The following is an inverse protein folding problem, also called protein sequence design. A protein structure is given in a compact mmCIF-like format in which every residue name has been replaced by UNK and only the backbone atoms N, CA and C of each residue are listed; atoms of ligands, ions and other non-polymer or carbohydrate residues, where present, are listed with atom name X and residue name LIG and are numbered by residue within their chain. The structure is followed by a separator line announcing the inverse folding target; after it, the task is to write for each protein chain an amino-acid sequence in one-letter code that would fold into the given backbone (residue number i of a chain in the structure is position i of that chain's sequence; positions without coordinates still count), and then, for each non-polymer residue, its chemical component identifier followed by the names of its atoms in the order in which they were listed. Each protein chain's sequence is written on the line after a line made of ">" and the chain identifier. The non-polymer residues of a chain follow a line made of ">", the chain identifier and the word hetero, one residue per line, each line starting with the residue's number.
data_IF_923373406992
#
_entry.id   IF_923373406992
#
_cell.length_a   1.000
_cell.length_b   1.000
_cell.length_c   1.000
_cell.angle_alpha   90.00
_cell.angle_beta   90.00
_cell.angle_gamma   90.00
#
_symmetry.space_group_name_H-M   'P 1'
#
loop_
_entity.id
_entity.type
_entity.pdbx_description
1 polymer ?
#
# COMPACT_ATOMS: atom_id res chain seq x y z
N UNK A 1 6.72 -2.47 4.27
CA UNK A 1 5.61 -2.80 5.57
C UNK A 1 4.97 -2.09 6.32
N UNK A 2 5.81 -1.99 7.69
CA UNK A 2 4.85 -0.67 8.86
C UNK A 2 4.42 0.34 8.34
N UNK A 3 6.22 1.16 7.90
CA UNK A 3 6.45 2.62 7.15
C UNK A 3 5.30 2.21 6.43
N UNK A 4 4.96 1.91 5.19
CA UNK A 4 4.25 2.03 4.23
C UNK A 4 2.80 1.98 4.81
N UNK A 5 2.39 1.49 5.67
CA UNK A 5 0.76 1.59 5.67
C UNK A 5 0.82 2.57 7.03
N UNK A 6 1.72 2.93 7.37
CA UNK A 6 1.60 4.35 8.13
C UNK A 6 1.65 5.08 7.38
N UNK A 7 2.39 5.22 6.39
CA UNK A 7 2.63 6.40 5.32
C UNK A 7 0.85 6.52 4.81
N UNK A 8 0.01 5.25 4.75
CA UNK A 8 -0.89 4.64 4.34
C UNK A 8 -2.32 5.98 5.18
N UNK A 9 -1.63 5.55 6.46
CA UNK A 9 -2.63 6.20 7.41
C UNK A 9 -2.35 7.82 7.54
N UNK A 10 -1.04 8.36 6.89
CA UNK A 10 -1.12 9.48 7.07
C UNK A 10 -1.97 10.65 5.75
N UNK A 11 -1.75 9.81 5.01
CA UNK A 11 -2.76 10.27 3.72
C UNK A 11 -4.61 10.17 3.83
N UNK A 12 -4.62 9.10 4.23
CA UNK A 12 -6.12 8.52 4.55
C UNK A 12 -6.74 9.13 5.54
N UNK A 13 -5.98 10.00 6.40
CA UNK A 13 -6.94 10.84 8.02
C UNK A 13 -6.11 12.00 8.55
N UNK A 14 -4.94 12.32 7.90
CA UNK A 14 -4.75 13.63 8.11
C UNK A 14 -5.61 14.59 7.66
N UNK A 15 -6.84 14.73 6.38
CA UNK A 15 -7.87 15.46 6.46
C UNK A 15 -8.49 16.10 7.87
N UNK A 16 -8.16 14.88 8.59
CA UNK A 16 -9.36 15.01 9.84
C UNK A 16 -8.57 14.86 10.98
N UNK A 17 -7.82 14.93 10.89
CA UNK A 17 -6.25 15.53 12.22
C UNK A 17 -6.76 16.88 12.86
N UNK A 18 -7.12 16.96 13.81
CA UNK A 18 -7.43 18.23 14.82
C UNK A 18 -5.29 18.41 15.41
N UNK A 19 -4.92 17.65 15.50
CA UNK A 19 -3.18 18.31 15.73
C UNK A 19 -2.78 17.83 14.42
N UNK A 20 -2.81 18.90 13.33
CA UNK A 20 -2.32 18.35 12.30
C UNK A 20 -0.68 18.41 11.61
N UNK A 21 0.54 19.52 12.47
CA UNK A 21 1.81 19.03 12.72
C UNK A 21 2.34 18.25 13.52
N UNK A 22 1.39 17.71 14.29
CA UNK A 22 2.01 16.69 15.92
C UNK A 22 1.91 15.15 15.36
N UNK A 23 0.66 14.97 14.63
CA UNK A 23 0.54 13.59 14.20
C UNK A 23 1.60 12.82 12.88
N UNK A 24 1.99 13.75 12.21
CA UNK A 24 3.04 12.93 11.37
C UNK A 24 3.77 12.49 12.08
N UNK A 25 4.55 13.27 13.35
CA UNK A 25 5.74 12.94 14.38
C UNK A 25 5.60 12.03 15.05
N UNK A 26 4.26 11.84 15.53
CA UNK A 26 3.61 10.58 15.97
C UNK A 26 3.72 9.22 15.73
N UNK A 27 3.28 9.40 14.17
CA UNK A 27 3.91 8.14 13.32
C UNK A 27 5.43 7.62 12.94
N UNK A 28 5.91 9.08 12.84
CA UNK A 28 7.55 8.71 12.53
C UNK A 28 7.49 8.17 13.69
N UNK A 29 7.69 8.39 15.28
CA UNK A 29 8.49 8.35 16.33
C UNK A 29 7.73 6.46 16.32
N UNK A 30 6.61 6.30 16.27
CA UNK A 30 5.72 5.00 16.60
C UNK A 30 6.92 4.27 15.69
N UNK A 31 6.72 4.08 14.25
CA UNK A 31 7.03 3.43 13.12
C UNK A 31 9.09 3.34 13.57
N UNK A 32 9.70 4.39 13.98
CA UNK A 32 10.93 3.99 15.20
C UNK A 32 11.22 2.78 15.73
N UNK A 33 10.10 3.34 16.34
CA UNK A 33 10.38 2.72 17.92
C UNK A 33 10.34 1.31 17.49
N UNK A 34 8.66 1.15 16.59
CA UNK A 34 8.41 -0.48 16.01
C UNK A 34 9.58 -0.92 15.79
N UNK A 35 10.27 -0.07 14.76
CA UNK A 35 11.58 -0.86 14.32
C UNK A 35 12.63 -1.37 15.12
N UNK A 36 12.79 -0.74 16.17
CA UNK A 36 13.83 -0.22 16.78
C UNK A 36 13.57 -1.69 18.10
N UNK A 37 12.80 -1.60 18.81
CA UNK A 37 11.68 -2.88 19.17
C UNK A 37 12.09 -4.23 18.73
N UNK A 38 11.39 -4.14 17.44
CA UNK A 38 11.10 -5.31 16.81
C UNK A 38 12.58 -5.68 15.99
N UNK A 39 13.89 -5.07 16.28
CA UNK A 39 14.91 -5.52 15.55
C UNK A 39 16.20 -6.29 17.39
N UNK A 40 15.67 -6.48 17.89
CA UNK A 40 15.80 -5.98 19.34
C UNK A 40 14.86 -7.86 19.97
N UNK A 41 13.52 -7.98 19.69
CA UNK A 41 12.99 -8.63 20.02
C UNK A 41 12.20 -9.82 18.91
N UNK A 42 12.71 -9.69 17.60
CA UNK A 42 12.32 -10.07 16.82
C UNK A 42 10.62 -10.70 16.80
N UNK A 43 9.84 -10.11 17.16
CA UNK A 43 8.37 -10.53 17.11
C UNK A 43 7.78 -10.63 16.29
N UNK A 44 7.93 -12.31 16.21
CA UNK A 44 7.18 -13.38 15.31
C UNK A 44 5.92 -13.16 14.91
N UNK A 45 5.26 -14.21 15.23
CA UNK A 45 3.56 -13.74 14.57
C UNK A 45 3.40 -12.13 15.32
N UNK A 46 3.86 -11.75 16.41
CA UNK A 46 3.52 -10.52 17.17
C UNK A 46 3.31 -9.52 15.95
N UNK A 47 4.52 -9.26 14.87
CA UNK A 47 4.59 -8.69 13.62
C UNK A 47 3.00 -8.98 12.53
N UNK A 48 2.97 -9.89 12.85
CA UNK A 48 2.11 -10.34 11.48
C UNK A 48 0.47 -10.07 11.87
N UNK A 49 0.26 -10.20 13.14
CA UNK A 49 -0.95 -9.22 13.94
C UNK A 49 -0.90 -7.94 14.02
N UNK A 50 -0.09 -7.35 14.56
CA UNK A 50 0.38 -5.68 14.09
C UNK A 50 0.17 -5.49 12.93
N UNK A 51 0.54 -6.12 12.14
CA UNK A 51 0.87 -5.57 10.72
C UNK A 51 -0.52 -5.23 10.03
N UNK A 52 -1.62 -6.62 10.56
CA UNK A 52 -2.77 -7.21 9.85
C UNK A 52 -3.88 -5.68 10.65
N UNK A 53 -3.56 -5.95 11.70
CA UNK A 53 -4.30 -4.61 12.40
C UNK A 53 -4.14 -3.24 11.96
N UNK A 54 -3.08 -2.94 11.48
CA UNK A 54 -2.86 -1.67 10.88
C UNK A 54 -3.64 -1.63 9.64
N UNK A 55 -3.50 -2.08 8.44
CA UNK A 55 -3.94 -2.73 6.94
C UNK A 55 -5.69 -2.47 7.41
N UNK A 56 -6.20 -3.09 8.19
CA UNK A 56 -7.72 -3.97 8.24
C UNK A 56 -7.74 -1.65 8.79
N UNK A 57 -7.40 -1.09 9.60
CA UNK A 57 -7.85 0.34 9.76
C UNK A 57 -7.61 1.05 8.75
N UNK A 58 -6.36 1.03 7.78
CA UNK A 58 -6.66 1.53 6.65
C UNK A 58 -7.85 1.25 5.93
N UNK A 59 -8.65 0.40 5.65
CA UNK A 59 -9.03 -0.27 4.51
C UNK A 59 -10.55 0.74 4.42
N UNK A 60 -11.57 0.95 5.60
CA UNK A 60 -12.77 1.56 5.29
C UNK A 60 -12.22 2.95 4.61
N UNK A 61 -11.01 4.00 4.91
CA UNK A 61 -11.03 4.99 4.60
C UNK A 61 -10.25 5.33 3.10
N UNK A 62 -9.31 4.24 2.56
CA UNK A 62 -9.11 3.77 1.68
C UNK A 62 -10.37 3.32 0.43
N UNK A 63 -11.31 2.76 1.44
CA UNK A 63 -12.77 2.57 0.28
C UNK A 63 -13.63 3.51 0.10
N UNK A 64 -13.73 4.32 1.49
CA UNK A 64 -14.43 6.02 1.30
C UNK A 64 -13.78 6.65 0.01
N UNK A 65 -12.36 6.59 0.03
CA UNK A 65 -11.49 7.49 -1.28
C UNK A 65 -12.22 7.04 -2.51
N UNK A 66 -12.33 5.55 -2.62
CA UNK A 66 -12.56 4.77 -3.78
C UNK A 66 -13.70 5.25 -4.51
N UNK A 67 -14.94 4.94 -3.71
CA UNK A 67 -16.60 4.91 -4.06
C UNK A 67 -16.23 6.79 -4.40
N UNK A 68 -15.65 8.08 -4.08
CA UNK A 68 -15.71 8.95 -4.18
C UNK A 68 -15.21 9.89 -5.46
N UNK A 69 -14.17 8.56 -5.89
CA UNK A 69 -13.45 8.92 -6.95
C UNK A 69 -14.25 8.58 -7.85
N UNK A 70 -14.31 9.92 -8.91
CA UNK A 70 -14.91 9.86 -10.48
C UNK A 70 -13.99 9.41 -11.60
N UNK A 71 -12.43 9.62 -11.22
CA UNK A 71 -11.60 9.65 -12.61
C UNK A 71 -11.37 7.61 -12.72
N UNK A 72 -11.80 7.45 -13.46
CA UNK A 72 -11.63 5.97 -14.13
C UNK A 72 -10.40 5.21 -14.16
N UNK A 73 -9.01 5.92 -14.75
CA UNK A 73 -7.97 5.88 -14.45
C UNK A 73 -7.49 5.48 -13.07
N UNK A 74 -7.81 6.41 -12.09
CA UNK A 74 -7.52 6.40 -10.39
C UNK A 74 -8.33 5.08 -10.20
N UNK A 75 -9.54 4.81 -10.17
CA UNK A 75 -10.70 3.76 -9.88
C UNK A 75 -9.68 2.49 -10.38
N UNK A 76 -9.06 2.25 -11.61
CA UNK A 76 -8.35 1.50 -12.52
C UNK A 76 -6.97 1.37 -11.08
N UNK A 77 -6.30 1.74 -10.65
CA UNK A 77 -5.52 1.95 -10.04
C UNK A 77 -5.82 0.61 -9.11
N UNK A 78 -7.11 1.36 -7.87
CA UNK A 78 -7.52 0.91 -6.64
C UNK A 78 -7.82 -1.22 -7.21
N UNK A 79 -8.52 -0.93 -8.27
CA UNK A 79 -8.57 -2.24 -8.85
C UNK A 79 -7.61 -3.37 -8.47
N UNK A 80 -6.47 -2.80 -9.48
CA UNK A 80 -4.87 -3.23 -9.82
C UNK A 80 -4.30 -3.63 -8.22
N UNK A 81 -4.41 -3.18 -7.68
CA UNK A 81 -4.24 -2.99 -6.10
C UNK A 81 -4.88 -4.44 -5.73
N UNK A 82 -5.77 -4.41 -5.49
CA UNK A 82 -6.47 -5.75 -4.95
C UNK A 82 -6.16 -6.46 -5.98
N UNK A 83 -5.89 -6.56 -7.59
CA UNK A 83 -5.67 -7.85 -8.18
C UNK A 83 -4.41 -8.39 -7.83
N UNK A 84 -3.80 -7.38 -7.78
CA UNK A 84 -2.31 -7.70 -6.94
C UNK A 84 -2.16 -8.20 -6.06
N UNK A 85 -2.54 -7.81 -4.74
CA UNK A 85 -3.03 -8.35 -3.60
C UNK A 85 -3.34 -9.68 -3.70
N UNK A 86 -4.37 -9.88 -4.14
CA UNK A 86 -5.30 -11.69 -3.89
C UNK A 86 -3.86 -12.22 -4.85
N UNK A 87 -3.49 -12.21 -6.25
CA UNK A 87 -2.55 -13.27 -7.21
C UNK A 87 -1.34 -12.94 -5.65
N UNK A 88 -0.64 -11.84 -5.21
CA UNK A 88 0.66 -12.60 -4.55
C UNK A 88 0.10 -13.06 -3.23
N UNK A 89 -1.18 -12.86 -2.86
CA UNK A 89 -1.66 -13.67 -1.75
C UNK A 89 -1.54 -15.22 -1.96
N UNK A 90 -2.12 -15.46 -3.37
CA UNK A 90 -1.96 -16.93 -3.70
C UNK A 90 -1.21 -17.75 -3.99
N UNK A 91 0.13 -17.08 -4.34
CA UNK A 91 1.21 -17.36 -4.93
C UNK A 91 1.66 -17.94 -3.47
N UNK A 92 2.12 -16.58 -2.67
CA UNK A 92 2.94 -16.67 -1.12
C UNK A 92 1.97 -17.82 -0.74
N UNK A 93 0.46 -18.12 -0.66
CA UNK A 93 -0.25 -19.49 0.40
C UNK A 93 0.26 -20.37 0.03
N UNK A 94 0.25 -20.73 -1.57
CA UNK A 94 0.47 -21.87 -2.13
C UNK A 94 1.98 -22.62 -2.02
N UNK A 95 2.68 -21.31 -1.97
CA UNK A 95 3.94 -22.33 -2.11
C UNK A 95 4.98 -22.42 -0.77
N UNK A 96 3.77 -21.91 0.23
CA UNK A 96 4.15 -22.45 1.42
C UNK A 96 3.33 -23.41 2.02
N UNK A 97 2.19 -24.03 1.26
CA UNK A 97 1.39 -25.20 1.59
C UNK A 97 1.85 -26.14 1.01
N UNK A 98 1.85 -26.33 -0.52
CA UNK A 98 2.69 -26.88 -1.28
C UNK A 98 4.00 -27.25 -1.40
N UNK A 99 4.74 -26.92 -0.39
CA UNK A 99 6.32 -26.78 -0.71
C UNK A 99 6.40 -27.72 -1.21
N UNK A 100 6.72 -29.03 -0.60
CA UNK A 100 7.19 -30.17 -0.44
C UNK A 100 7.21 -30.85 -2.03
N UNK A 101 5.20 -30.51 -2.38
CA UNK A 101 4.76 -31.53 -3.68
C UNK A 101 5.74 -30.27 -4.74
N UNK A 102 5.56 -29.34 -4.71
CA UNK A 102 6.17 -28.04 -5.74
C UNK A 102 7.44 -28.17 -6.02
N UNK A 103 8.27 -28.29 -4.76
CA UNK A 103 9.97 -28.69 -4.50
C UNK A 103 10.30 -29.93 -5.52
N UNK A 104 9.35 -31.07 -5.94
CA UNK A 104 9.72 -32.25 -5.99
C UNK A 104 9.73 -32.10 -8.25
N UNK A 105 8.51 -31.18 -8.36
CA UNK A 105 8.33 -30.63 -9.84
C UNK A 105 10.13 -30.59 -10.77
N UNK A 106 9.39 -30.79 -11.67
CA UNK A 106 10.45 -31.01 -13.05
C UNK A 106 10.80 -29.20 -13.15
N UNK A 107 10.00 -28.68 -13.05
CA UNK A 107 10.09 -26.95 -12.89
C UNK A 107 10.21 -25.92 -11.60
N UNK A 108 10.22 -25.69 -10.71
CA UNK A 108 9.90 -25.03 -9.93
C UNK A 108 9.58 -23.51 -10.17
N UNK A 109 7.74 -23.29 -10.11
CA UNK A 109 7.66 -21.78 -10.65
C UNK A 109 7.84 -20.48 -9.25
N UNK A 110 8.91 -20.96 -8.28
CA UNK A 110 8.94 -19.96 -7.19
C UNK A 110 8.31 -19.09 -7.22
N UNK A 111 7.11 -19.67 -6.15
CA UNK A 111 5.63 -18.69 -6.11
C UNK A 111 6.25 -17.59 -4.60
N UNK A 112 7.22 -17.75 -3.70
CA UNK A 112 7.72 -16.83 -3.19
C UNK A 112 8.49 -15.60 -3.78
N UNK A 113 9.13 -16.05 -4.86
CA UNK A 113 9.35 -15.01 -5.93
C UNK A 113 8.31 -14.11 -6.55
N UNK A 114 7.16 -15.09 -6.92
CA UNK A 114 6.09 -14.70 -7.29
C UNK A 114 5.13 -13.11 -6.79
N UNK A 115 5.19 -13.91 -5.57
CA UNK A 115 4.85 -13.32 -3.72
C UNK A 115 5.58 -11.84 -3.88
N UNK A 116 6.77 -11.83 -3.82
CA UNK A 116 7.50 -10.67 -3.63
C UNK A 116 7.20 -9.79 -5.42
N UNK A 117 7.08 -10.39 -6.54
CA UNK A 117 6.66 -9.24 -7.83
C UNK A 117 5.85 -8.99 -7.47
N UNK A 118 4.20 -9.77 -7.49
CA UNK A 118 3.02 -9.23 -7.30
C UNK A 118 2.74 -8.07 -5.97
N UNK A 119 3.54 -8.27 -4.89
CA UNK A 119 3.40 -7.43 -3.85
C UNK A 119 4.07 -5.75 -4.06
N UNK A 120 5.13 -6.15 -4.63
CA UNK A 120 5.97 -4.99 -5.59
C UNK A 120 4.62 -3.93 -6.31
N UNK A 121 4.46 -4.55 -7.58
CA UNK A 121 3.09 -4.00 -8.08
C UNK A 121 1.78 -3.55 -7.08
N UNK A 122 2.02 -4.29 -5.91
CA UNK A 122 0.54 -3.86 -4.96
C UNK A 122 1.00 -2.27 -4.31
N UNK A 123 2.26 -2.42 -3.75
CA UNK A 123 2.50 -1.45 -2.99
C UNK A 123 2.85 -0.27 -4.11
N UNK A 124 2.66 -0.15 -5.57
CA UNK A 124 3.50 0.51 -6.80
C UNK A 124 1.81 1.13 -6.70
N UNK A 125 0.88 0.59 -6.89
CA UNK A 125 -0.61 0.88 -7.43
C UNK A 125 -1.49 1.44 -5.87
N UNK A 126 -1.13 0.86 -4.71
CA UNK A 126 -2.06 1.61 -3.33
C UNK A 126 -1.07 2.94 -3.64
N UNK A 127 0.15 2.80 -3.74
CA UNK A 127 1.01 4.26 -3.47
C UNK A 127 0.18 5.18 -4.17
N UNK A 128 0.37 4.93 -5.84
CA UNK A 128 -0.48 5.84 -7.04
C UNK A 128 -1.98 6.08 -6.63
N UNK A 129 -2.56 5.32 -6.60
CA UNK A 129 -3.86 5.54 -5.97
C UNK A 129 -4.06 6.81 -4.76
N UNK A 130 -2.81 6.28 -3.62
CA UNK A 130 -3.31 7.47 -2.19
C UNK A 130 -2.72 8.87 -2.82
N UNK A 131 -1.20 8.89 -3.34
CA UNK A 131 -0.83 10.25 -4.32
C UNK A 131 -1.81 10.64 -5.00
N UNK A 132 -2.82 10.37 -5.66
CA UNK A 132 -3.93 10.92 -6.47
C UNK A 132 -5.06 11.32 -5.74
N UNK A 133 -5.31 10.36 -4.20
CA UNK A 133 -6.37 11.11 -3.36
C UNK A 133 -5.80 12.45 -2.79
N UNK A 134 -4.79 12.34 -1.94
CA UNK A 134 -3.83 13.27 -1.78
C UNK A 134 -3.67 14.39 -2.26
N UNK A 135 -3.38 14.36 -3.27
CA UNK A 135 -3.34 15.73 -4.89
C UNK A 135 -4.70 16.39 -4.49
N UNK A 136 -6.24 15.74 -4.66
CA UNK A 136 -7.55 15.78 -4.98
C UNK A 136 -7.49 16.57 -2.99
N UNK A 137 -7.13 15.78 -1.77
CA UNK A 137 -8.01 16.11 -0.92
C UNK A 137 -7.13 17.86 -0.37
N UNK A 138 -5.78 17.99 -0.88
CA UNK A 138 -5.34 19.23 -1.24
C UNK A 138 -6.20 20.38 -2.41
N UNK A 139 -7.01 20.17 -3.13
CA UNK A 139 -7.67 20.96 -4.05
C UNK A 139 -6.83 20.96 -5.32
N UNK A 140 -5.94 19.92 -5.71
CA UNK A 140 -5.22 19.96 -6.27
C UNK A 140 -6.00 19.37 -7.80
N UNK A 141 -5.74 19.65 -9.58
CA UNK A 141 -6.07 18.95 -10.15
C UNK A 141 -5.09 17.27 -10.60
N UNK A 142 -5.18 16.26 -9.92
CA UNK A 142 -4.46 15.40 -10.46
C UNK A 142 -5.04 14.24 -11.61
N UNK A 143 -4.02 14.07 -12.04
CA UNK A 143 -4.28 13.56 -13.65
C UNK A 143 -3.66 11.92 -13.18
N UNK A 144 -3.95 10.78 -13.90
CA UNK A 144 -3.18 9.81 -14.12
C UNK A 144 -2.96 9.57 -15.66
N UNK A 145 -1.57 9.14 -15.66
CA UNK A 145 -0.95 8.90 -17.01
C UNK A 145 0.02 8.03 -17.02
N UNK A 146 0.49 7.58 -18.53
CA UNK A 146 1.06 6.44 -18.17
C UNK A 146 2.69 6.53 -19.23
N UNK A 147 3.61 6.18 -18.00
CA UNK A 147 4.86 6.32 -18.85
C UNK A 147 5.13 5.40 -19.87
N UNK A 148 5.39 5.49 -20.98
CA UNK A 148 5.71 4.67 -22.17
C UNK A 148 4.56 3.90 -22.53
N UNK A 149 3.18 4.67 -22.40
CA UNK A 149 1.92 3.93 -22.34
C UNK A 149 1.68 2.67 -21.58
N UNK A 150 2.28 2.52 -20.43
CA UNK A 150 2.07 1.13 -19.73
C UNK A 150 2.13 1.70 -18.11
N UNK A 151 3.15 2.12 -17.51
CA UNK A 151 3.47 2.46 -16.47
C UNK A 151 2.92 3.66 -15.66
N UNK A 152 1.59 3.92 -14.92
CA UNK A 152 0.88 4.26 -14.27
C UNK A 152 1.66 5.16 -13.36
N UNK A 153 1.54 6.49 -13.57
CA UNK A 153 2.41 8.06 -12.95
C UNK A 153 1.00 8.60 -12.46
N UNK A 154 0.97 9.96 -11.46
CA UNK A 154 0.33 11.11 -10.94
C UNK A 154 0.88 12.23 -11.09
N UNK A 155 0.59 12.59 -12.34
CA UNK A 155 0.87 14.36 -12.72
C UNK A 155 -0.58 15.10 -11.93
N UNK A 156 0.41 16.12 -10.96
CA UNK A 156 -0.13 17.01 -10.15
C UNK A 156 0.58 18.35 -10.85
N UNK A 157 -0.73 19.23 -11.29
CA UNK A 157 -0.88 20.47 -11.27
C UNK A 157 -1.34 21.35 -10.85
N UNK A 158 0.22 21.80 -9.92
CA UNK A 158 0.18 22.91 -8.42
C UNK A 158 -0.15 24.33 -8.67
N UNK A 159 -1.27 24.76 -8.19
CA UNK A 159 -1.82 26.00 -7.91
C UNK A 159 -0.19 26.62 -7.83
N UNK A 160 -0.43 27.88 -8.92
CA UNK A 160 1.08 29.08 -8.58
C UNK A 160 0.90 29.53 -7.14
N UNK A 161 0.07 29.73 -6.59
CA UNK A 161 0.31 30.43 -4.94
C UNK A 161 -0.38 29.04 -4.13
N UNK A 162 -0.08 28.94 -3.62
CA UNK A 162 -0.07 27.76 -1.83
C UNK A 162 0.81 28.61 -0.97
#
# INVERSE_FOLDING_TARGET
>A
MVWEVLLYMYILYSPDWHYRSTMPIFLFVYGALFAAAHSVFHFGIGFKVHYIILILLCIPRMYKYYIHTEDASAKRLAKLFLVTFVFGSLFGFCDRIFCKEISSWPINPQGHALWHVFMGFNSYFANTFLMFCRAQQRGWSPKVLHLMGVLPYVKIEKPKSQ
#
